data_IF_417979529580
#
_entry.id   IF_417979529580
#
_cell.length_a   1.000
_cell.length_b   1.000
_cell.length_c   1.000
_cell.angle_alpha   90.00
_cell.angle_beta   90.00
_cell.angle_gamma   90.00
#
_symmetry.space_group_name_H-M   'P 1'
#
loop_
_entity.id
_entity.type
_entity.pdbx_description
1 polymer ?
#
# COMPACT_ATOMS: atom_id res chain seq x y z
N UNK A 1 -1.90 17.51 -22.63
CA UNK A 1 -1.76 17.11 -22.47
C UNK A 1 -1.39 16.64 -22.48
N UNK A 2 -1.18 16.60 -22.50
CA UNK A 2 -0.54 15.94 -22.60
C UNK A 2 -0.09 15.80 -21.89
N UNK A 3 0.28 15.50 -21.69
CA UNK A 3 0.62 15.28 -21.39
C UNK A 3 1.28 15.75 -20.86
N UNK A 4 0.60 15.16 -21.45
CA UNK A 4 1.94 14.26 -21.08
C UNK A 4 2.86 15.06 -20.60
N UNK A 5 2.34 16.17 -20.90
CA UNK A 5 2.89 17.41 -20.64
C UNK A 5 3.15 17.39 -19.14
N UNK A 6 2.85 16.71 -18.24
CA UNK A 6 3.70 16.03 -16.89
C UNK A 6 5.19 15.77 -16.35
N UNK A 7 5.90 15.94 -17.60
CA UNK A 7 7.41 15.93 -17.20
C UNK A 7 7.59 14.81 -16.68
N UNK A 8 7.16 14.86 -15.25
CA UNK A 8 7.63 13.79 -14.32
C UNK A 8 6.99 12.56 -13.87
N UNK A 9 5.84 11.90 -14.56
CA UNK A 9 5.12 11.44 -14.51
C UNK A 9 5.21 10.10 -15.58
N UNK A 10 5.63 8.95 -14.86
CA UNK A 10 5.56 7.57 -16.07
C UNK A 10 4.39 7.11 -16.34
N UNK A 11 4.41 6.88 -17.65
CA UNK A 11 3.31 6.51 -18.56
C UNK A 11 2.58 5.16 -17.58
N UNK A 12 3.30 4.38 -16.95
CA UNK A 12 2.31 3.19 -16.47
C UNK A 12 2.40 3.53 -14.98
N UNK A 13 2.04 4.68 -14.56
CA UNK A 13 1.85 4.91 -12.98
C UNK A 13 0.89 4.26 -12.53
N UNK A 14 0.91 3.65 -11.49
CA UNK A 14 -0.58 2.75 -11.07
C UNK A 14 -1.65 3.95 -10.63
N UNK A 15 -3.24 4.00 -10.77
CA UNK A 15 -4.17 4.55 -10.35
C UNK A 15 -4.47 4.61 -9.15
N UNK A 16 -5.04 5.54 -8.49
CA UNK A 16 -5.14 6.00 -7.54
C UNK A 16 -5.77 4.80 -6.83
N UNK A 17 -7.23 4.39 -7.53
CA UNK A 17 -8.00 3.42 -7.11
C UNK A 17 -7.64 2.22 -7.24
N UNK A 18 -6.88 1.92 -7.87
CA UNK A 18 -6.53 0.34 -8.60
C UNK A 18 -5.07 -0.02 -7.17
N UNK A 19 -4.80 0.99 -7.18
CA UNK A 19 -3.23 0.62 -5.67
C UNK A 19 -3.37 -0.20 -4.40
N UNK A 20 -5.56 -0.19 -3.96
CA UNK A 20 -5.58 -0.72 -3.12
C UNK A 20 -6.22 -1.93 -3.04
N UNK A 21 -6.43 -2.13 -5.02
CA UNK A 21 -6.52 -3.76 -4.70
C UNK A 21 -6.53 -4.56 -4.16
N UNK A 22 -7.13 -5.89 -3.56
CA UNK A 22 -6.99 -7.19 -3.21
C UNK A 22 -5.94 -7.82 -4.03
N UNK A 23 -4.95 -8.20 -2.76
CA UNK A 23 -3.55 -8.84 -3.33
C UNK A 23 -2.57 -8.16 -3.84
N UNK A 24 -2.68 -6.74 -3.42
CA UNK A 24 -1.45 -6.00 -4.37
C UNK A 24 -0.57 -5.75 -3.16
N UNK A 25 0.60 -6.17 -3.47
CA UNK A 25 1.50 -6.25 -2.32
C UNK A 25 2.41 -4.84 -2.07
N UNK A 26 2.38 -4.70 -0.77
CA UNK A 26 2.73 -2.49 -0.51
C UNK A 26 3.43 -3.11 0.72
N UNK A 27 4.97 -2.03 0.88
CA UNK A 27 5.13 -1.81 2.12
C UNK A 27 5.02 -0.55 2.92
N UNK A 28 4.73 -0.75 3.87
CA UNK A 28 3.74 0.49 5.05
C UNK A 28 4.81 0.78 5.64
N UNK A 29 4.95 2.68 6.14
CA UNK A 29 5.51 2.92 6.79
C UNK A 29 4.53 3.68 8.15
N UNK A 30 4.50 3.46 9.04
CA UNK A 30 3.35 3.42 10.27
C UNK A 30 4.09 4.82 11.03
N UNK A 31 3.05 5.63 11.33
CA UNK A 31 3.42 6.46 11.85
C UNK A 31 4.71 6.13 13.16
N UNK A 32 4.10 5.36 14.05
CA UNK A 32 4.33 4.72 15.16
C UNK A 32 6.21 4.22 14.62
N UNK A 33 6.78 4.41 13.69
CA UNK A 33 8.09 4.03 12.89
C UNK A 33 8.06 2.47 12.73
N UNK A 34 6.92 1.77 12.52
CA UNK A 34 7.01 0.42 12.20
C UNK A 34 7.08 0.14 10.66
N UNK A 35 7.63 -0.63 10.15
CA UNK A 35 7.37 -1.10 8.97
C UNK A 35 6.86 -2.58 8.14
N UNK A 36 5.42 -2.57 7.80
CA UNK A 36 4.71 -3.40 7.34
C UNK A 36 5.33 -3.96 5.80
N UNK A 37 5.37 -4.95 5.86
CA UNK A 37 4.67 -5.30 4.25
C UNK A 37 4.16 -6.46 4.18
N UNK A 38 3.19 -6.31 2.97
CA UNK A 38 2.25 -7.75 3.05
C UNK A 38 1.19 -6.95 1.79
N UNK A 39 0.18 -7.93 1.36
CA UNK A 39 -1.15 -7.88 0.57
C UNK A 39 -2.01 -7.52 1.48
N UNK A 40 -3.04 -6.07 -0.31
CA UNK A 40 -3.80 -5.86 0.44
C UNK A 40 -5.03 -7.12 0.59
N UNK A 41 -5.31 -7.07 1.63
CA UNK A 41 -7.04 -7.91 1.73
C UNK A 41 -8.22 -7.17 1.40
N UNK A 42 -8.15 -5.69 1.67
CA UNK A 42 -9.22 -5.04 1.71
C UNK A 42 -9.26 -3.41 2.05
N UNK A 43 -9.57 -2.46 1.81
CA UNK A 43 -10.03 -1.35 2.18
C UNK A 43 -11.33 -0.45 2.68
N UNK A 44 -11.16 0.09 3.63
CA UNK A 44 -12.73 0.93 3.65
C UNK A 44 -12.43 2.57 4.42
N UNK A 45 -13.43 2.97 4.53
CA UNK A 45 -13.37 4.75 5.00
C UNK A 45 -12.53 4.63 6.43
N UNK A 46 -12.13 3.48 7.02
CA UNK A 46 -11.67 3.30 7.99
C UNK A 46 -10.13 3.15 8.12
N UNK A 47 -9.64 2.18 7.04
CA UNK A 47 -8.69 1.73 6.74
C UNK A 47 -7.85 0.42 5.65
N UNK A 48 -7.02 0.23 6.65
CA UNK A 48 -6.61 -1.10 5.24
C UNK A 48 -6.40 -2.27 6.35
N UNK A 49 -7.05 -3.07 5.30
CA UNK A 49 -6.53 -4.69 6.26
C UNK A 49 -5.74 -5.51 5.21
N UNK A 50 -4.38 -5.59 6.22
CA UNK A 50 -3.28 -6.32 5.30
C UNK A 50 -2.89 -8.06 5.60
N UNK A 51 -2.58 -8.90 4.81
CA UNK A 51 -2.05 -9.78 5.65
C UNK A 51 -0.40 -10.15 5.21
N UNK A 52 0.20 -9.92 6.89
CA UNK A 52 1.32 -9.10 6.60
C UNK A 52 2.22 -10.37 6.44
N UNK A 53 3.49 -9.96 5.48
CA UNK A 53 4.10 -11.43 5.51
C UNK A 53 5.78 -11.23 5.99
N UNK A 54 6.43 -11.69 6.61
CA UNK A 54 7.56 -11.66 7.43
C UNK A 54 8.56 -11.17 6.24
N UNK A 55 9.69 -11.15 6.75
CA UNK A 55 11.19 -11.04 5.99
C UNK A 55 11.67 -11.51 4.45
N UNK A 56 10.98 -13.07 4.63
CA UNK A 56 11.46 -14.30 4.36
C UNK A 56 10.22 -14.61 3.49
N UNK A 57 8.81 -13.78 3.28
CA UNK A 57 7.77 -14.11 2.53
C UNK A 57 6.93 -14.39 3.20
N UNK A 58 6.94 -15.98 4.26
CA UNK A 58 5.73 -16.42 5.10
C UNK A 58 5.34 -15.20 5.50
N UNK A 59 3.41 -15.98 5.66
CA UNK A 59 2.30 -15.81 5.81
C UNK A 59 2.54 -15.42 7.38
N UNK A 60 2.39 -13.84 8.07
CA UNK A 60 2.22 -13.58 9.49
C UNK A 60 0.75 -13.45 9.61
N UNK A 61 0.28 -12.39 10.64
CA UNK A 61 -0.74 -12.46 10.89
C UNK A 61 -1.52 -11.53 9.84
N UNK A 62 -2.82 -11.01 10.09
CA UNK A 62 -3.43 -9.62 9.59
C UNK A 62 -3.39 -8.87 10.45
N UNK A 63 -3.38 -7.74 9.81
CA UNK A 63 -3.37 -5.93 10.47
C UNK A 63 -4.03 -5.63 10.18
N UNK A 64 -4.78 -4.78 11.00
CA UNK A 64 -5.52 -3.74 10.22
C UNK A 64 -5.07 -2.01 11.01
N UNK A 65 -5.04 -1.51 9.88
CA UNK A 65 -4.14 -0.18 10.06
C UNK A 65 -5.18 0.80 9.60
N UNK A 66 -5.47 1.92 10.62
CA UNK A 66 -6.83 3.33 10.36
C UNK A 66 -5.85 3.67 9.41
N UNK A 67 -6.27 4.39 8.61
CA UNK A 67 -5.32 5.76 8.00
C UNK A 67 -4.75 6.65 8.44
N UNK A 68 -5.36 6.95 9.53
CA UNK A 68 -4.17 8.14 10.26
C UNK A 68 -3.05 7.63 11.01
N UNK A 69 -2.96 6.02 10.89
CA UNK A 69 -1.40 5.74 11.60
C UNK A 69 -0.69 5.49 10.24
N UNK A 70 -1.22 5.56 8.97
CA UNK A 70 -0.02 4.99 7.69
C UNK A 70 0.35 6.80 6.97
N UNK A 71 1.96 6.60 7.21
CA UNK A 71 2.57 7.53 6.76
C UNK A 71 2.66 7.25 5.29
N UNK A 72 3.05 6.12 4.80
CA UNK A 72 3.35 6.36 3.55
C UNK A 72 3.56 4.83 2.73
N UNK A 73 3.11 4.27 1.86
CA UNK A 73 2.31 3.25 1.31
C UNK A 73 3.79 2.82 0.04
N UNK A 74 4.21 2.26 -0.45
CA UNK A 74 4.98 1.46 -1.25
C UNK A 74 4.19 0.78 -1.64
N UNK A 75 3.82 0.87 -3.20
CA UNK A 75 3.71 -0.51 -4.42
C UNK A 75 4.85 -0.99 -4.29
N UNK A 76 4.96 -2.42 -4.40
CA UNK A 76 5.99 -3.38 -4.83
C UNK A 76 5.83 -3.69 -6.54
#
# INVERSE_FOLDING_TARGET
>A
LEDGGTGGMRGNAPELGGFFERGTLVSISARTGNDLQGYVCGTDERGLLLDVRDPSGDPGDYEFLPWSSIERVIIE
#
